data_IF_101678640234
#
_entry.id   IF_101678640234
#
_cell.length_a   1.000
_cell.length_b   1.000
_cell.length_c   1.000
_cell.angle_alpha   90.00
_cell.angle_beta   90.00
_cell.angle_gamma   90.00
#
_symmetry.space_group_name_H-M   'P 1'
#
loop_
_entity.id
_entity.type
_entity.pdbx_description
1 polymer ?
#
# COMPACT_ATOMS: atom_id res chain seq x y z
N UNK A 1 9.83 -3.21 -28.16
CA UNK A 1 8.49 -3.27 -29.02
C UNK A 1 7.80 -2.03 -27.75
N UNK A 2 6.59 -1.69 -28.05
CA UNK A 2 5.69 -0.79 -27.11
C UNK A 2 4.63 -1.54 -27.24
N UNK A 3 3.91 -1.24 -25.66
CA UNK A 3 3.11 -2.08 -25.29
C UNK A 3 1.47 -1.24 -25.54
N UNK A 4 0.46 -1.42 -25.39
CA UNK A 4 -0.86 -0.99 -25.30
C UNK A 4 -1.07 0.87 -24.83
N UNK A 5 -0.20 1.07 -24.08
CA UNK A 5 -0.40 1.96 -23.27
C UNK A 5 1.14 3.08 -23.81
N UNK A 6 1.92 2.77 -24.61
CA UNK A 6 3.18 3.76 -25.37
C UNK A 6 3.94 3.19 -24.27
N UNK A 7 4.54 2.78 -23.67
CA UNK A 7 5.17 2.03 -23.10
C UNK A 7 6.33 0.93 -23.27
N UNK A 8 7.61 1.30 -23.41
CA UNK A 8 8.35 -0.30 -23.84
C UNK A 8 7.97 -1.20 -23.31
N UNK A 9 8.60 -2.26 -23.75
CA UNK A 9 8.87 -3.43 -22.82
C UNK A 9 9.89 -3.32 -21.75
N UNK A 10 9.49 -4.21 -20.86
CA UNK A 10 10.08 -3.97 -19.56
C UNK A 10 11.70 -5.42 -19.65
N UNK A 11 12.49 -5.40 -19.10
CA UNK A 11 13.39 -6.64 -18.67
C UNK A 11 13.09 -6.79 -17.35
N UNK A 12 13.68 -8.10 -17.33
CA UNK A 12 13.48 -8.25 -15.41
C UNK A 12 14.62 -7.60 -14.89
N UNK A 13 15.64 -7.03 -15.33
CA UNK A 13 16.38 -5.53 -14.57
C UNK A 13 15.77 -4.66 -14.70
N UNK A 14 14.81 -4.32 -15.31
CA UNK A 14 13.88 -2.91 -15.22
C UNK A 14 12.88 -2.68 -14.53
N UNK A 15 12.57 -3.81 -13.80
CA UNK A 15 11.49 -4.00 -12.78
C UNK A 15 11.81 -4.00 -11.16
N UNK A 16 11.09 -4.26 -10.32
CA UNK A 16 11.39 -4.07 -9.08
C UNK A 16 9.86 -4.37 -8.07
N UNK A 17 10.20 -5.30 -7.33
CA UNK A 17 8.82 -5.71 -6.76
C UNK A 17 8.97 -5.03 -5.33
N UNK A 18 7.53 -4.61 -5.68
CA UNK A 18 6.64 -3.65 -4.38
C UNK A 18 6.01 -4.84 -3.38
N UNK A 19 5.97 -4.58 -2.18
CA UNK A 19 5.27 -5.37 -1.61
C UNK A 19 3.93 -4.78 -0.86
N UNK A 20 3.16 -4.53 -0.44
CA UNK A 20 1.92 -3.74 -0.29
C UNK A 20 0.64 -4.32 0.38
N UNK A 21 0.35 -3.81 1.04
CA UNK A 21 -1.26 -4.48 1.85
C UNK A 21 -0.94 -5.78 2.26
N UNK A 22 -2.02 -7.37 2.49
CA UNK A 22 -1.55 -8.31 2.82
C UNK A 22 -0.64 -9.33 2.02
N UNK A 23 -0.42 -8.93 0.58
CA UNK A 23 0.07 -9.65 -0.03
C UNK A 23 2.17 -10.03 0.56
N UNK A 24 2.08 -10.80 1.16
CA UNK A 24 3.52 -10.95 1.35
C UNK A 24 4.37 -11.13 0.16
N UNK A 25 3.86 -11.82 -1.03
CA UNK A 25 4.56 -12.06 -2.22
C UNK A 25 5.44 -11.03 -2.87
N UNK A 26 4.40 -10.22 -3.10
CA UNK A 26 3.84 -9.06 -3.55
C UNK A 26 3.97 -8.96 -5.32
N UNK A 27 4.12 -7.93 -6.46
CA UNK A 27 4.22 -7.94 -7.30
C UNK A 27 5.93 -6.84 -7.90
N UNK A 28 5.93 -7.55 -9.45
CA UNK A 28 6.50 -7.12 -9.95
C UNK A 28 6.09 -5.69 -11.16
N UNK A 29 6.91 -4.52 -10.66
CA UNK A 29 6.74 -3.36 -11.72
C UNK A 29 7.58 -2.85 -12.17
N UNK A 30 7.52 -1.94 -12.87
CA UNK A 30 8.45 -0.96 -13.44
C UNK A 30 9.53 -0.41 -12.69
N UNK A 31 10.79 -0.42 -12.76
CA UNK A 31 11.26 0.55 -11.36
C UNK A 31 11.02 2.03 -11.08
N UNK A 32 11.75 2.47 -10.29
CA UNK A 32 11.86 4.47 -10.15
C UNK A 32 10.25 4.94 -9.89
N UNK A 33 10.20 5.60 -10.15
CA UNK A 33 8.67 6.66 -10.11
C UNK A 33 7.56 5.49 -10.66
N UNK A 34 7.58 4.31 -11.53
CA UNK A 34 6.39 4.06 -11.45
C UNK A 34 6.19 3.19 -10.55
N UNK A 35 7.08 2.43 -10.37
CA UNK A 35 6.60 1.55 -9.25
C UNK A 35 6.31 2.42 -7.61
N UNK A 36 7.22 3.82 -7.26
CA UNK A 36 6.22 5.10 -6.45
C UNK A 36 4.78 4.55 -6.76
N UNK A 37 4.13 4.97 -7.63
CA UNK A 37 3.22 5.10 -8.41
C UNK A 37 1.68 4.15 -8.12
N UNK A 38 2.08 2.72 -8.33
CA UNK A 38 1.95 1.74 -7.86
C UNK A 38 1.89 1.32 -6.44
N UNK A 39 3.15 2.04 -5.51
CA UNK A 39 2.53 1.29 -4.42
C UNK A 39 1.46 2.79 -3.80
N UNK A 40 1.80 3.33 -4.16
CA UNK A 40 0.53 4.55 -3.87
C UNK A 40 -0.73 3.94 -4.33
N UNK A 41 -1.11 3.57 -5.43
CA UNK A 41 -2.12 3.11 -6.19
C UNK A 41 -2.84 1.82 -5.03
N UNK A 42 -1.92 0.86 -4.96
CA UNK A 42 -2.07 -0.27 -4.16
C UNK A 42 -2.68 -0.10 -2.32
N UNK A 43 -2.09 0.77 -1.74
CA UNK A 43 -1.94 1.11 -1.04
C UNK A 43 -3.68 1.90 -0.57
N UNK A 44 -3.69 2.51 -1.55
CA UNK A 44 -4.88 3.38 -1.68
C UNK A 44 -6.20 2.56 -1.58
N UNK A 45 -5.99 1.40 -2.49
CA UNK A 45 -6.96 0.54 -2.56
C UNK A 45 -7.27 -0.36 -1.55
N UNK A 46 -6.03 -0.56 -0.71
CA UNK A 46 -6.23 -1.54 0.46
C UNK A 46 -6.60 -0.69 1.61
N UNK A 47 -6.53 0.29 1.33
CA UNK A 47 -7.53 1.12 2.67
C UNK A 47 -8.12 1.35 2.33
N UNK A 48 -9.27 1.80 1.38
CA UNK A 48 -10.26 2.21 1.08
C UNK A 48 -11.40 1.73 0.20
N UNK A 49 -10.89 0.86 -0.23
CA UNK A 49 -11.66 -0.38 -1.37
C UNK A 49 -12.20 -1.63 -1.14
N UNK A 50 -10.67 -2.13 -0.93
CA UNK A 50 -10.75 -3.76 -0.06
C UNK A 50 -9.35 -3.96 0.55
N UNK A 51 -8.65 -5.05 1.21
CA UNK A 51 -7.98 -5.66 1.16
C UNK A 51 -7.30 -6.53 0.16
N UNK A 52 -5.81 -5.54 -0.34
CA UNK A 52 -4.94 -6.41 -1.01
C UNK A 52 -4.72 -7.62 -0.90
N UNK A 53 -4.92 -8.62 -1.19
CA UNK A 53 -4.40 -9.84 -0.70
C UNK A 53 -3.32 -10.76 -1.54
N UNK A 54 -3.66 -10.42 -3.26
CA UNK A 54 -2.75 -10.61 -4.12
C UNK A 54 -2.52 -10.11 -5.22
N UNK A 55 -1.43 -9.83 -5.74
CA UNK A 55 -1.26 -8.65 -6.38
C UNK A 55 -0.41 -9.27 -7.88
N UNK A 56 -0.67 -9.35 -8.71
CA UNK A 56 0.09 -9.64 -10.49
C UNK A 56 0.34 -8.73 -11.01
N UNK A 57 1.69 -8.49 -11.27
CA UNK A 57 2.37 -7.30 -11.97
C UNK A 57 3.34 -7.80 -13.35
N UNK A 58 4.05 -7.68 -13.78
CA UNK A 58 5.29 -7.58 -14.74
C UNK A 58 5.43 -9.28 -15.55
N UNK A 59 4.65 -8.91 -16.99
CA UNK A 59 4.83 -10.61 -17.37
C UNK A 59 6.56 -9.98 -18.29
N UNK A 60 6.93 -11.11 -18.44
CA UNK A 60 7.82 -11.68 -20.19
C UNK A 60 6.71 -11.83 -20.84
N UNK A 61 6.92 -11.28 -21.97
CA UNK A 61 6.31 -11.83 -23.52
C UNK A 61 6.04 -13.11 -23.22
N UNK A 62 7.20 -13.79 -23.17
CA UNK A 62 6.61 -15.51 -23.47
C UNK A 62 5.35 -15.92 -22.03
N UNK A 63 6.03 -15.57 -20.94
CA UNK A 63 4.83 -15.91 -19.88
C UNK A 63 3.52 -15.07 -20.01
N UNK A 64 3.36 -13.80 -20.59
CA UNK A 64 2.26 -13.13 -20.74
C UNK A 64 1.12 -14.46 -21.87
N UNK A 65 1.89 -14.68 -23.04
CA UNK A 65 1.60 -15.74 -24.40
C UNK A 65 1.13 -16.59 -23.52
N UNK A 66 2.04 -17.10 -22.61
CA UNK A 66 1.25 -18.88 -21.98
C UNK A 66 0.12 -18.63 -21.18
N UNK A 67 -0.16 -17.40 -20.57
CA UNK A 67 -1.55 -16.84 -20.02
C UNK A 67 -2.77 -16.14 -20.63
N UNK A 68 -2.57 -16.46 -21.96
CA UNK A 68 -3.15 -16.15 -23.23
C UNK A 68 -3.43 -14.78 -22.79
N UNK A 69 -2.39 -13.73 -22.73
CA UNK A 69 -2.93 -12.23 -22.51
C UNK A 69 -2.61 -11.62 -24.05
N UNK A 70 -2.86 -10.49 -24.32
CA UNK A 70 -2.88 -9.83 -25.17
C UNK A 70 -1.50 -9.78 -25.37
N UNK A 71 -0.85 -9.57 -27.26
CA UNK A 71 0.44 -9.33 -27.04
C UNK A 71 0.85 -7.68 -27.34
N UNK A 72 0.38 -6.92 -27.04
CA UNK A 72 0.48 -5.41 -26.40
C UNK A 72 0.45 -5.06 -24.80
N UNK A 73 -0.04 -6.20 -24.09
CA UNK A 73 -0.19 -6.26 -23.07
C UNK A 73 0.42 -5.25 -21.85
N UNK A 74 0.18 -4.52 -21.11
CA UNK A 74 0.83 -3.61 -20.00
C UNK A 74 1.49 -3.61 -18.97
N UNK A 75 1.09 -5.28 -18.80
CA UNK A 75 2.13 -6.02 -17.87
C UNK A 75 3.63 -6.08 -18.37
N UNK A 76 3.59 -6.18 -19.84
CA UNK A 76 4.77 -6.46 -20.43
C UNK A 76 5.79 -5.37 -20.19
N UNK A 77 5.36 -3.78 -19.91
CA UNK A 77 6.01 -2.77 -19.64
C UNK A 77 6.20 -2.60 -18.46
N UNK A 78 5.72 -3.40 -17.20
CA UNK A 78 5.76 -3.55 -16.18
C UNK A 78 4.67 -2.62 -15.66
N UNK A 79 4.14 -1.41 -16.45
CA UNK A 79 3.31 -0.93 -16.30
C UNK A 79 1.50 -1.09 -15.56
N UNK A 80 1.41 -2.07 -15.26
CA UNK A 80 -0.22 -2.75 -15.02
C UNK A 80 0.03 -3.83 -13.56
N UNK A 81 -1.34 -3.83 -13.03
CA UNK A 81 -1.07 -4.39 -11.69
C UNK A 81 -2.50 -5.02 -12.29
N UNK A 82 -2.83 -7.11 -11.85
CA UNK A 82 -3.82 -7.17 -11.22
C UNK A 82 -4.04 -7.28 -10.01
N UNK A 83 -5.50 -6.98 -9.19
CA UNK A 83 -5.59 -6.82 -7.64
C UNK A 83 -6.45 -7.91 -7.59
N UNK A 84 -6.29 -8.46 -6.66
CA UNK A 84 -7.20 -9.62 -5.92
C UNK A 84 -8.10 -10.87 -7.09
N UNK A 85 -7.39 -11.11 -8.36
CA UNK A 85 -7.81 -11.40 -9.45
C UNK A 85 -8.67 -12.65 -9.51
N UNK A 86 -9.08 -13.84 -7.99
CA UNK A 86 -9.16 -14.57 -8.04
C UNK A 86 -11.08 -13.81 -7.80
N UNK A 87 -10.91 -13.05 -7.11
CA UNK A 87 -12.55 -12.04 -6.90
C UNK A 87 -13.11 -10.97 -7.84
N UNK A 88 -12.15 -10.84 -9.10
CA UNK A 88 -12.86 -9.65 -9.81
C UNK A 88 -12.18 -10.67 -11.02
N UNK A 89 -13.08 -11.00 -12.09
CA UNK A 89 -13.09 -11.24 -13.17
C UNK A 89 -13.13 -10.54 -14.47
N UNK A 90 -12.28 -10.71 -15.13
CA UNK A 90 -12.51 -10.87 -16.71
C UNK A 90 -13.21 -11.17 -17.27
N UNK A 91 -13.97 -10.20 -17.85
CA UNK A 91 -15.00 -10.40 -18.89
C UNK A 91 -14.78 -11.72 -19.87
N UNK A 92 -13.44 -12.15 -20.72
CA UNK A 92 -13.40 -12.65 -21.42
C UNK A 92 -13.41 -13.99 -21.02
N UNK A 93 -13.41 -14.66 -20.00
CA UNK A 93 -13.02 -15.58 -19.02
C UNK A 93 -14.31 -16.14 -18.65
N UNK A 94 -15.07 -15.10 -18.64
CA UNK A 94 -16.53 -15.73 -18.44
C UNK A 94 -17.24 -16.46 -19.26
N UNK A 95 -18.34 -17.72 -19.37
CA UNK A 95 -18.98 -17.94 -20.07
C UNK A 95 -19.70 -17.19 -21.25
N UNK A 96 -20.16 -17.45 -22.26
CA UNK A 96 -20.75 -16.95 -23.01
C UNK A 96 -22.11 -16.53 -22.81
N UNK A 97 -22.74 -15.78 -22.92
CA UNK A 97 -24.10 -15.08 -22.35
C UNK A 97 -24.45 -15.09 -21.21
N UNK A 98 -23.36 -15.41 -19.93
CA UNK A 98 -23.39 -14.68 -18.91
C UNK A 98 -23.67 -13.40 -18.64
N UNK A 99 -24.51 -12.50 -17.95
CA UNK A 99 -24.28 -11.06 -17.28
C UNK A 99 -22.93 -11.11 -16.57
N UNK A 100 -22.13 -9.85 -17.10
CA UNK A 100 -20.73 -9.63 -16.55
C UNK A 100 -21.17 -9.11 -15.18
N UNK A 101 -20.64 -9.85 -14.23
CA UNK A 101 -20.18 -8.91 -13.04
C UNK A 101 -18.53 -8.95 -12.47
N UNK A 102 -18.54 -7.65 -11.85
CA UNK A 102 -17.20 -7.16 -11.46
C UNK A 102 -16.68 -7.83 -10.68
N UNK A 103 -17.07 -8.53 -9.38
CA UNK A 103 -16.85 -8.77 -8.11
C UNK A 103 -16.77 -7.40 -7.03
N UNK A 104 -16.87 -6.18 -7.40
CA UNK A 104 -16.94 -5.38 -6.72
C UNK A 104 -18.67 -4.87 -6.13
N UNK A 105 -18.99 -4.51 -5.17
CA UNK A 105 -19.79 -3.86 -4.55
C UNK A 105 -19.97 -2.32 -5.48
N UNK A 106 -21.15 -1.66 -5.64
CA UNK A 106 -21.21 -0.62 -5.78
C UNK A 106 -20.58 0.62 -5.37
N UNK A 107 -20.45 0.45 -3.81
CA UNK A 107 -19.60 1.26 -2.57
C UNK A 107 -17.88 1.45 -3.52
N UNK A 108 -17.72 0.27 -3.17
CA UNK A 108 -16.59 -0.08 -3.69
C UNK A 108 -15.99 0.34 -5.23
N UNK A 109 -16.90 0.32 -5.92
CA UNK A 109 -16.49 0.68 -7.42
C UNK A 109 -16.27 2.37 -7.06
N UNK A 110 -17.15 2.84 -6.28
CA UNK A 110 -17.15 4.58 -6.22
C UNK A 110 -16.02 4.61 -5.48
N UNK A 111 -15.55 4.07 -4.75
CA UNK A 111 -14.34 4.29 -3.88
C UNK A 111 -13.48 4.04 -5.07
N UNK A 112 -13.17 3.30 -6.09
CA UNK A 112 -12.01 2.89 -6.56
C UNK A 112 -12.02 4.22 -7.55
N UNK A 113 -13.51 4.90 -8.37
CA UNK A 113 -13.38 5.80 -8.77
C UNK A 113 -12.73 7.04 -8.17
N UNK A 114 -12.93 7.27 -7.05
CA UNK A 114 -12.38 8.45 -6.16
C UNK A 114 -11.15 8.20 -6.58
N UNK A 115 -10.39 7.40 -5.97
CA UNK A 115 -9.05 6.72 -5.54
C UNK A 115 -8.32 7.21 -7.12
N UNK A 116 -8.85 7.12 -8.29
CA UNK A 116 -8.44 7.17 -9.89
C UNK A 116 -8.58 9.11 -9.98
N UNK A 117 -9.66 9.67 -9.36
CA UNK A 117 -9.63 10.83 -9.63
C UNK A 117 -8.84 11.15 -8.59
N UNK A 118 -8.34 11.02 -7.51
CA UNK A 118 -7.19 11.41 -6.82
C UNK A 118 -6.05 11.26 -7.56
N UNK A 119 -5.67 10.26 -8.42
CA UNK A 119 -4.55 9.98 -9.10
C UNK A 119 -4.63 11.34 -9.96
N UNK A 120 -5.49 12.04 -10.68
CA UNK A 120 -5.37 12.83 -11.38
C UNK A 120 -5.32 12.19 -12.99
N UNK A 121 -6.00 10.85 -13.40
CA UNK A 121 -6.19 10.56 -14.44
C UNK A 121 -4.49 9.68 -14.72
N UNK A 122 -3.60 9.30 -14.25
CA UNK A 122 -2.17 8.85 -14.67
C UNK A 122 -2.97 7.20 -14.06
N UNK A 123 -3.65 6.65 -13.52
CA UNK A 123 -4.45 5.53 -13.93
C UNK A 123 -5.56 4.92 -14.56
N UNK A 124 -5.75 4.13 -15.65
CA UNK A 124 -7.04 3.79 -15.80
C UNK A 124 -7.69 2.07 -15.48
N UNK A 125 -8.82 2.23 -15.23
CA UNK A 125 -8.87 0.83 -14.41
C UNK A 125 -9.80 0.13 -15.95
N UNK A 126 -9.13 -1.33 -15.49
CA UNK A 126 -9.81 -2.39 -16.95
C UNK A 126 -11.03 -2.63 -17.12
N UNK A 127 -12.06 -2.02 -15.53
CA UNK A 127 -13.72 -2.09 -15.85
C UNK A 127 -14.54 -1.17 -16.40
N UNK A 128 -13.56 -0.43 -17.04
CA UNK A 128 -13.86 0.88 -18.04
C UNK A 128 -13.92 0.28 -20.03
N UNK A 129 -13.19 -0.55 -19.64
CA UNK A 129 -12.82 -1.22 -21.80
C UNK A 129 -14.29 -1.69 -21.82
N UNK A 130 -14.16 -1.15 -23.22
CA UNK A 130 -15.50 -2.12 -23.70
C UNK A 130 -16.02 -3.29 -23.56
N UNK A 131 -17.23 -3.34 -23.73
CA UNK A 131 -17.97 -4.71 -23.55
C UNK A 131 -17.79 -5.51 -23.88
N UNK A 132 -17.36 -7.10 -23.57
CA UNK A 132 -16.72 -8.52 -24.08
C UNK A 132 -15.06 -8.10 -23.53
N UNK A 133 -14.71 -7.14 -23.18
CA UNK A 133 -13.16 -6.82 -22.58
C UNK A 133 -12.93 -6.15 -21.63
N UNK A 134 -13.83 -6.19 -20.29
CA UNK A 134 -13.77 -5.35 -18.88
C UNK A 134 -13.40 -6.38 -18.17
N UNK A 135 -11.96 -5.71 -17.46
CA UNK A 135 -11.37 -6.18 -16.67
C UNK A 135 -11.28 -6.17 -14.98
N UNK A 136 -11.92 -6.50 -14.05
CA UNK A 136 -12.22 -5.50 -13.13
C UNK A 136 -11.17 -5.60 -11.90
N UNK A 137 -10.21 -6.45 -12.03
CA UNK A 137 -8.88 -6.75 -11.25
C UNK A 137 -8.24 -5.55 -11.93
N UNK A 138 -8.06 -5.43 -13.04
CA UNK A 138 -6.66 -4.60 -14.07
C UNK A 138 -6.31 -3.07 -13.97
N UNK A 139 -5.36 -2.42 -13.47
CA UNK A 139 -5.22 -1.39 -13.42
C UNK A 139 -4.04 -1.18 -14.23
N UNK A 140 -3.71 0.17 -14.83
CA UNK A 140 -2.45 0.19 -15.81
C UNK A 140 -2.44 2.08 -16.01
N UNK A 141 -1.36 2.19 -15.94
CA UNK A 141 -0.77 3.32 -16.12
C UNK A 141 -1.80 3.94 -17.69
N UNK A 142 -2.53 5.29 -17.79
CA UNK A 142 -2.83 5.69 -18.75
C UNK A 142 -2.15 5.41 -20.28
N UNK A 143 -3.17 5.52 -21.14
CA UNK A 143 -2.01 5.28 -22.63
C UNK A 143 -1.98 6.72 -22.69
N UNK A 144 -0.28 6.84 -22.82
CA UNK A 144 0.22 8.69 -23.49
C UNK A 144 1.13 8.88 -22.33
N UNK A 145 0.40 8.93 -21.43
CA UNK A 145 1.32 8.69 -20.02
C UNK A 145 3.16 8.60 -20.34
N UNK A 146 3.70 10.41 -19.70
CA UNK A 146 5.18 9.80 -19.67
C UNK A 146 5.72 9.39 -18.38
N UNK A 147 7.35 9.28 -18.39
CA UNK A 147 7.69 9.45 -17.44
C UNK A 147 7.77 10.37 -16.22
N UNK A 148 7.52 11.64 -17.01
CA UNK A 148 7.91 12.98 -16.64
C UNK A 148 6.74 13.05 -15.97
N UNK A 149 5.53 12.82 -16.53
CA UNK A 149 3.85 12.70 -15.74
C UNK A 149 4.03 11.47 -14.68
N UNK A 150 4.42 10.40 -14.63
CA UNK A 150 4.40 9.68 -13.65
C UNK A 150 5.01 10.13 -12.52
N UNK A 151 6.87 11.13 -12.93
CA UNK A 151 7.52 11.66 -11.30
C UNK A 151 6.16 12.95 -11.50
N UNK A 152 6.29 13.86 -11.75
CA UNK A 152 4.92 14.67 -11.22
C UNK A 152 3.94 14.30 -10.52
N UNK A 153 3.80 13.26 -10.84
CA UNK A 153 2.23 12.74 -9.99
C UNK A 153 3.12 12.38 -8.22
N UNK A 154 4.48 11.44 -8.52
CA UNK A 154 5.16 10.90 -7.53
C UNK A 154 5.29 12.96 -6.58
N UNK A 155 5.92 13.49 -7.33
CA UNK A 155 6.43 14.42 -5.95
C UNK A 155 5.00 14.72 -5.51
N UNK A 156 3.62 15.08 -6.25
CA UNK A 156 2.35 15.81 -5.63
C UNK A 156 2.53 14.72 -3.91
N UNK A 157 2.11 13.44 -4.18
CA UNK A 157 1.44 12.42 -3.32
C UNK A 157 2.42 12.70 -2.64
N UNK A 158 4.04 12.87 -2.51
CA UNK A 158 4.98 12.97 -1.44
C UNK A 158 4.83 14.01 -0.97
N UNK A 159 4.81 15.03 -1.21
CA UNK A 159 4.69 16.70 -0.41
C UNK A 159 3.02 16.60 0.32
N UNK A 160 1.72 16.39 -0.35
CA UNK A 160 0.98 15.83 0.30
C UNK A 160 1.00 15.02 1.15
N UNK A 161 2.02 14.08 1.79
CA UNK A 161 2.32 13.22 2.64
C UNK A 161 2.87 14.11 3.45
N UNK A 162 4.13 15.39 2.77
CA UNK A 162 4.91 15.97 3.99
C UNK A 162 4.60 16.98 4.67
N UNK A 163 2.83 17.75 4.60
CA UNK A 163 2.51 18.58 4.99
C UNK A 163 3.30 19.34 6.34
N UNK A 164 2.47 20.73 6.46
CA UNK A 164 3.29 21.65 7.73
C UNK A 164 3.58 20.76 9.10
N UNK A 165 4.90 20.84 9.87
CA UNK A 165 5.30 20.39 10.46
C UNK A 165 4.85 21.46 11.98
N UNK A 166 4.06 20.71 13.13
CA UNK A 166 3.96 21.42 14.35
C UNK A 166 4.85 22.29 14.92
N UNK A 167 5.33 23.33 15.27
CA UNK A 167 6.23 23.96 16.15
C UNK A 167 6.60 23.03 17.34
N UNK A 168 7.65 23.34 17.35
CA UNK A 168 8.59 22.54 18.68
C UNK A 168 7.64 22.72 19.89
N UNK A 169 6.50 23.94 20.26
CA UNK A 169 5.78 24.20 21.17
C UNK A 169 4.31 23.23 21.27
N UNK A 170 4.52 22.93 20.54
CA UNK A 170 2.95 22.16 20.17
C UNK A 170 3.54 20.82 20.58
N UNK A 171 4.41 19.91 20.65
CA UNK A 171 4.47 18.55 20.62
C UNK A 171 4.87 18.29 22.25
N UNK A 172 3.53 17.15 22.48
CA UNK A 172 2.84 16.63 23.80
C UNK A 172 4.90 16.20 24.58
N UNK A 173 5.16 16.54 25.52
CA UNK A 173 6.43 16.33 26.15
C UNK A 173 6.55 14.83 26.75
N UNK A 174 7.73 14.44 26.62
CA UNK A 174 8.04 12.49 27.14
C UNK A 174 7.25 12.24 28.19
N UNK A 175 7.04 13.08 29.26
CA UNK A 175 6.71 13.14 30.57
C UNK A 175 5.02 13.18 30.44
N UNK A 176 4.89 13.99 29.51
CA UNK A 176 3.37 13.49 29.41
C UNK A 176 2.81 12.00 28.41
N UNK A 177 3.54 11.79 27.50
CA UNK A 177 2.92 10.61 27.27
C UNK A 177 3.96 9.54 28.06
N UNK A 178 4.62 9.69 29.14
CA UNK A 178 4.97 8.52 30.06
C UNK A 178 4.09 8.82 31.21
N UNK A 179 2.91 9.61 31.63
CA UNK A 179 1.76 9.37 32.54
C UNK A 179 0.48 9.17 31.89
N UNK A 180 0.43 9.41 30.40
CA UNK A 180 -0.61 8.71 30.11
C UNK A 180 -0.60 7.44 29.69
N UNK A 181 0.72 6.47 29.63
CA UNK A 181 1.39 5.14 29.40
C UNK A 181 0.84 4.44 30.75
N UNK A 182 1.23 5.49 31.78
CA UNK A 182 0.91 4.87 33.46
C UNK A 182 -0.33 4.77 33.76
N UNK A 183 -1.00 5.83 33.16
CA UNK A 183 -2.79 6.43 33.79
C UNK A 183 -3.27 5.05 33.05
N UNK A 184 -2.80 4.56 31.78
CA UNK A 184 -3.68 3.83 30.56
C UNK A 184 -3.45 2.29 31.78
N UNK A 185 -2.44 1.79 32.10
CA UNK A 185 -1.74 0.30 32.86
C UNK A 185 -2.65 0.09 34.40
N UNK A 186 -3.15 1.00 35.08
CA UNK A 186 -3.31 1.18 36.53
C UNK A 186 -4.84 0.56 36.74
N UNK A 187 -5.47 0.06 35.33
CA UNK A 187 -7.14 -0.16 35.62
C UNK A 187 -7.26 -1.22 35.37
N UNK A 188 -6.23 -2.61 35.15
CA UNK A 188 -6.37 -3.95 35.29
C UNK A 188 -5.29 -4.33 35.48
N UNK A 189 -5.37 -5.25 36.74
CA UNK A 189 -4.46 -6.14 37.29
C UNK A 189 -3.25 -6.17 38.04
N UNK A 190 -3.32 -6.56 39.21
CA UNK A 190 -2.39 -6.86 39.78
C UNK A 190 -1.29 -7.95 40.09
N UNK A 191 -0.05 -7.83 40.32
CA UNK A 191 0.68 -8.50 41.09
C UNK A 191 0.76 -10.16 40.27
N UNK A 192 2.04 -10.69 39.42
CA UNK A 192 3.00 -11.19 40.41
C UNK A 192 3.87 -12.03 39.27
N UNK A 193 5.13 -11.73 39.09
CA UNK A 193 6.22 -12.37 38.62
C UNK A 193 6.80 -11.26 37.23
N UNK A 194 6.63 -9.70 37.02
CA UNK A 194 6.96 -9.20 36.44
C UNK A 194 8.57 -8.94 36.10
N UNK A 195 9.70 -9.70 37.45
CA UNK A 195 10.79 -9.63 37.47
C UNK A 195 11.23 -10.91 37.03
N UNK A 196 11.32 -11.87 36.53
CA UNK A 196 11.70 -13.14 35.94
C UNK A 196 11.40 -12.78 34.37
N UNK A 197 10.68 -12.27 33.52
CA UNK A 197 10.31 -11.56 32.10
C UNK A 197 11.77 -10.70 31.79
N UNK A 198 11.75 -9.96 32.57
CA UNK A 198 13.41 -9.26 31.93
C UNK A 198 14.17 -9.49 32.46
N UNK A 199 14.73 -10.98 32.82
CA UNK A 199 15.95 -11.60 32.99
C UNK A 199 16.40 -12.41 32.04
N UNK A 200 15.15 -13.12 31.43
CA UNK A 200 15.13 -13.99 30.12
C UNK A 200 15.67 -13.39 29.18
N UNK A 201 15.64 -11.68 28.97
CA UNK A 201 15.67 -11.44 28.07
C UNK A 201 17.54 -10.82 27.97
N UNK A 202 17.96 -10.50 28.79
CA UNK A 202 19.52 -10.09 28.83
C UNK A 202 20.61 -10.90 28.61
N UNK A 203 20.84 -12.36 28.09
CA UNK A 203 21.44 -12.94 27.60
C UNK A 203 21.56 -12.82 25.86
N UNK A 204 20.13 -12.65 25.45
CA UNK A 204 20.12 -12.77 24.24
C UNK A 204 19.62 -11.29 23.39
N UNK A 205 19.55 -10.05 24.28
CA UNK A 205 19.25 -9.15 24.28
C UNK A 205 20.50 -8.39 23.02
N UNK A 206 22.01 -9.24 22.89
CA UNK A 206 22.74 -8.85 22.26
C UNK A 206 22.44 -9.06 20.74
N UNK A 207 21.75 -10.13 20.89
CA UNK A 207 20.83 -11.07 19.38
C UNK A 207 19.50 -10.64 19.01
N UNK A 208 18.55 -10.26 20.07
CA UNK A 208 17.41 -9.69 19.71
C UNK A 208 17.40 -7.96 19.30
N UNK A 209 18.25 -7.16 19.36
CA UNK A 209 18.47 -5.93 18.84
C UNK A 209 17.95 -5.96 17.27
N UNK A 210 17.46 -6.87 16.87
CA UNK A 210 17.16 -6.73 15.46
C UNK A 210 15.53 -7.34 15.25
N UNK A 211 14.62 -7.17 16.36
CA UNK A 211 13.38 -6.89 16.55
C UNK A 211 12.51 -5.83 16.12
N UNK A 212 11.90 -5.88 14.77
CA UNK A 212 11.11 -4.76 13.71
C UNK A 212 10.63 -3.94 15.04
N UNK A 213 10.87 -3.07 15.31
CA UNK A 213 9.75 -2.15 15.81
C UNK A 213 8.37 -2.12 15.54
N UNK A 214 7.24 -2.58 16.03
CA UNK A 214 5.75 -2.88 15.07
C UNK A 214 5.28 -1.19 15.10
N UNK A 215 5.13 -0.50 14.53
CA UNK A 215 4.92 0.83 14.23
C UNK A 215 3.14 0.79 14.47
N UNK A 216 2.68 0.35 13.68
CA UNK A 216 1.14 -0.24 13.49
C UNK A 216 0.85 -0.49 15.47
N UNK A 217 1.32 -1.42 16.00
CA UNK A 217 1.27 -1.66 17.28
C UNK A 217 1.26 -0.41 18.09
N UNK A 218 2.32 0.77 17.95
CA UNK A 218 2.20 2.14 18.30
C UNK A 218 1.40 2.76 18.11
N UNK A 219 1.12 3.15 16.60
CA UNK A 219 -0.14 3.82 15.86
C UNK A 219 -1.43 3.84 17.01
N UNK A 220 -1.33 2.47 16.92
CA UNK A 220 -3.03 1.87 17.70
C UNK A 220 -2.88 2.28 18.80
N UNK A 221 -1.77 1.95 19.99
CA UNK A 221 -1.47 2.48 21.43
C UNK A 221 -1.84 3.89 21.53
N UNK A 222 -1.30 4.83 20.72
CA UNK A 222 -1.20 6.00 20.59
C UNK A 222 -2.54 6.59 20.40
N UNK A 223 -3.37 6.36 19.36
CA UNK A 223 -4.37 6.22 18.67
C UNK A 223 -5.52 5.52 20.19
N UNK A 224 -5.27 5.09 20.81
CA UNK A 224 -6.56 4.76 21.53
C UNK A 224 -5.90 5.58 23.20
N UNK A 225 -4.85 6.13 23.25
CA UNK A 225 -4.54 6.88 24.41
C UNK A 225 -5.01 9.09 24.61
N UNK A 226 -5.27 8.82 23.02
CA UNK A 226 -5.60 10.00 22.88
C UNK A 226 -7.24 10.42 22.93
N UNK A 227 -7.57 12.09 23.11
CA UNK A 227 -9.27 12.24 23.20
C UNK A 227 -9.60 11.71 21.40
N UNK A 228 -10.55 11.56 21.12
CA UNK A 228 -11.16 10.93 19.83
C UNK A 228 -11.50 12.77 19.13
N UNK A 229 -10.48 12.97 18.28
CA UNK A 229 -10.35 14.05 17.46
C UNK A 229 -8.93 14.82 17.88
N UNK A 230 -7.95 14.61 18.91
CA UNK A 230 -7.59 14.97 19.02
C UNK A 230 -6.14 14.86 18.24
N UNK A 231 -6.04 13.89 17.16
CA UNK A 231 -4.96 13.75 16.18
C UNK A 231 -6.10 12.64 14.92
N UNK A 232 -5.23 13.31 13.62
CA UNK A 232 -6.03 11.89 12.63
C UNK A 232 -5.06 10.97 12.87
N UNK A 233 -5.75 9.87 12.05
CA UNK A 233 -4.74 8.67 11.89
C UNK A 233 -3.33 8.55 11.11
N UNK A 234 -3.64 9.77 10.45
CA UNK A 234 -2.80 10.33 9.85
C UNK A 234 -0.98 11.03 10.81
N UNK A 235 -1.26 11.41 11.37
CA UNK A 235 -0.27 12.52 12.42
C UNK A 235 -0.46 10.86 13.91
N UNK A 236 -1.32 10.13 14.29
CA UNK A 236 -1.09 9.29 14.43
C UNK A 236 0.00 8.19 13.94
N UNK A 237 0.08 7.80 12.65
CA UNK A 237 0.62 6.65 12.11
C UNK A 237 1.91 7.41 12.35
N UNK A 238 2.55 8.97 12.12
CA UNK A 238 3.59 9.39 11.89
C UNK A 238 4.49 9.18 13.42
N UNK A 239 3.76 9.97 14.53
CA UNK A 239 3.92 9.72 15.58
C UNK A 239 4.55 8.48 16.45
N UNK A 240 4.05 7.57 15.53
CA UNK A 240 4.31 6.30 16.04
C UNK A 240 5.47 5.94 14.95
N UNK A 241 5.91 6.06 14.11
CA UNK A 241 7.58 5.87 12.90
C UNK A 241 8.44 7.04 13.98
N UNK A 242 8.29 7.86 14.39
CA UNK A 242 9.48 8.71 14.92
C UNK A 242 9.66 8.25 16.36
N UNK A 243 8.67 7.90 16.93
CA UNK A 243 9.22 7.26 18.09
C UNK A 243 9.89 5.63 18.12
N UNK A 244 9.06 4.92 17.02
CA UNK A 244 10.25 3.82 16.30
C UNK A 244 11.22 3.97 16.21
N UNK A 245 11.71 5.42 15.48
CA UNK A 245 12.91 5.31 15.21
C UNK A 245 13.97 6.18 16.51
N UNK A 246 13.54 6.61 17.07
CA UNK A 246 14.10 7.11 18.02
C UNK A 246 14.81 6.35 19.31
N UNK A 247 13.46 5.07 19.42
CA UNK A 247 13.62 3.58 20.13
C UNK A 247 15.36 2.98 19.21
N UNK A 248 15.57 2.91 18.04
CA UNK A 248 16.13 2.52 17.46
C UNK A 248 17.48 3.12 17.05
N UNK A 249 17.49 4.27 17.34
CA UNK A 249 19.01 5.05 17.37
C UNK A 249 19.42 5.47 19.07
N UNK A 250 18.57 4.54 19.70
CA UNK A 250 19.03 4.75 21.26
C UNK A 250 19.67 3.16 21.55
N UNK A 251 19.82 2.33 20.44
CA UNK A 251 20.19 1.10 20.64
C UNK A 251 21.29 0.68 20.37
#
# INVERSE_FOLDING_TARGET
>A
MVTMNGWSDARESSVTRIVVGDDANGATVRDGDVARAFVWLLEQLHERVEKVAVVNGWRSRAFNTQVGGAAGSNHISGTAVDVNGARHPFELHQPRGTPYVSGFSAAQERAVRDVLRDAGGLFVWGLDFPRGRRDAMHFELARGTTLADVRAFVGRVTEQKSGPVPEEDDMPTVDEIARAVWGYKNRELERVDTYALLRRTNANAQAAAKGVVDVKLLAEAIARALPAGAMTKAQVNRVARVAAKDVLRQA
#
